data_IF_020819606272
#
_entry.id   IF_020819606272
#
_cell.length_a   1.000
_cell.length_b   1.000
_cell.length_c   1.000
_cell.angle_alpha   90.00
_cell.angle_beta   90.00
_cell.angle_gamma   90.00
#
_symmetry.space_group_name_H-M   'P 1'
#
loop_
_entity.id
_entity.type
_entity.pdbx_description
1 polymer ?
#
# COMPACT_ATOMS: atom_id res chain seq x y z
N UNK A 1 0.61 7.12 10.53
CA UNK A 1 1.81 6.87 10.72
C UNK A 1 2.50 5.86 9.61
N UNK A 2 3.64 6.11 8.91
CA UNK A 2 4.02 4.63 7.87
C UNK A 2 4.71 3.74 8.36
N UNK A 3 3.22 2.50 8.17
CA UNK A 3 3.58 1.15 8.88
C UNK A 3 4.86 0.29 7.82
N UNK A 4 5.52 0.19 8.69
CA UNK A 4 6.64 -0.85 8.31
C UNK A 4 6.84 -1.94 8.55
N UNK A 5 7.52 -3.04 7.72
CA UNK A 5 7.83 -4.23 8.12
C UNK A 5 9.50 -4.60 7.80
N UNK A 6 10.26 -5.38 8.79
CA UNK A 6 11.06 -5.87 7.78
C UNK A 6 11.44 -7.14 7.32
N UNK A 7 11.26 -7.31 6.24
CA UNK A 7 11.56 -8.50 4.79
C UNK A 7 12.65 -8.67 4.76
N UNK A 8 12.73 -10.10 4.01
CA UNK A 8 13.90 -11.06 3.96
C UNK A 8 13.90 -10.15 2.05
N UNK A 9 15.08 -9.86 1.39
CA UNK A 9 15.62 -9.19 0.21
C UNK A 9 16.40 -10.20 -0.45
N UNK A 10 16.67 -11.18 -1.76
CA UNK A 10 17.30 -11.53 -2.03
C UNK A 10 17.73 -10.68 -3.27
N UNK A 11 19.30 -10.13 -3.46
CA UNK A 11 20.12 -9.09 -4.16
C UNK A 11 19.45 -10.23 -5.81
N UNK A 12 19.37 -9.01 -6.90
CA UNK A 12 18.59 -9.73 -8.79
C UNK A 12 20.31 -10.23 -9.19
N UNK A 13 21.00 -9.28 -8.55
CA UNK A 13 22.59 -8.95 -8.97
C UNK A 13 23.04 -10.11 -8.29
N UNK A 14 23.74 -9.51 -7.23
CA UNK A 14 24.78 -10.84 -6.61
C UNK A 14 24.12 -11.93 -5.85
N UNK A 15 23.20 -12.18 -5.21
CA UNK A 15 22.54 -13.24 -5.00
C UNK A 15 22.32 -13.22 -3.45
N UNK A 16 23.00 -12.00 -2.50
CA UNK A 16 23.24 -12.07 -1.09
C UNK A 16 21.47 -11.59 -0.89
N UNK A 17 21.20 -12.35 0.47
CA UNK A 17 20.42 -12.52 1.37
C UNK A 17 20.42 -11.29 1.81
N UNK A 18 19.59 -10.07 2.38
CA UNK A 18 19.51 -9.00 3.43
C UNK A 18 18.07 -8.70 3.96
N UNK A 19 18.23 -8.28 4.93
CA UNK A 19 16.62 -7.57 5.49
C UNK A 19 16.55 -5.72 5.12
N UNK A 20 15.57 -5.87 4.60
CA UNK A 20 15.41 -4.56 4.28
C UNK A 20 13.66 -4.20 4.82
N UNK A 21 13.57 -2.25 5.39
CA UNK A 21 12.22 -2.27 5.96
C UNK A 21 11.36 -2.39 4.60
N UNK A 22 10.92 -2.41 4.27
CA UNK A 22 9.25 -2.14 3.36
C UNK A 22 7.90 -1.51 3.87
N UNK A 23 7.55 -0.62 3.41
CA UNK A 23 6.28 0.06 4.23
C UNK A 23 4.74 -0.58 3.11
N UNK A 24 4.18 -1.00 4.08
CA UNK A 24 3.12 -1.53 4.48
C UNK A 24 1.78 -0.98 4.62
N UNK A 25 2.00 0.05 5.25
CA UNK A 25 0.46 1.21 5.57
C UNK A 25 1.43 2.29 4.82
N UNK A 26 0.25 3.38 4.73
CA UNK A 26 0.64 4.99 4.90
C UNK A 26 -0.75 5.44 5.22
N UNK A 27 -0.56 6.54 6.36
CA UNK A 27 -1.45 7.36 6.30
C UNK A 27 -1.30 8.66 5.77
N UNK A 28 -2.24 8.88 4.62
CA UNK A 28 -1.80 10.27 4.16
C UNK A 28 -2.37 11.60 5.10
N UNK A 29 -3.13 11.56 5.61
CA UNK A 29 -3.06 12.76 6.73
C UNK A 29 -1.64 12.95 7.40
N UNK A 30 -1.12 12.09 7.59
CA UNK A 30 0.04 12.05 8.43
C UNK A 30 1.17 11.99 8.00
N UNK A 31 1.11 11.41 6.85
CA UNK A 31 2.09 11.57 5.93
C UNK A 31 2.21 11.88 4.53
N UNK A 32 2.16 12.72 4.02
CA UNK A 32 1.95 13.52 2.73
C UNK A 32 3.10 13.69 1.79
N UNK A 33 4.41 13.35 2.17
CA UNK A 33 5.46 13.54 1.50
C UNK A 33 5.60 12.03 0.68
N UNK A 34 4.87 11.19 1.40
CA UNK A 34 4.65 9.69 0.75
C UNK A 34 4.07 9.80 -0.57
N UNK A 35 3.52 10.67 -0.76
CA UNK A 35 2.30 10.65 -1.80
C UNK A 35 3.01 10.43 -3.20
N UNK A 36 4.56 11.81 -3.18
CA UNK A 36 5.36 11.62 -4.43
C UNK A 36 5.87 9.73 -4.82
N UNK A 37 6.43 9.71 -3.74
CA UNK A 37 6.75 8.07 -3.92
C UNK A 37 5.89 6.75 -4.38
N UNK A 38 4.36 7.04 -3.70
CA UNK A 38 3.20 6.17 -4.11
C UNK A 38 3.20 6.27 -5.78
N UNK A 39 3.17 7.76 -6.10
CA UNK A 39 2.61 8.04 -7.39
C UNK A 39 3.94 7.32 -8.68
N UNK A 40 5.10 7.41 -8.23
CA UNK A 40 6.18 7.36 -9.05
C UNK A 40 5.70 5.41 -8.80
N UNK A 41 5.30 4.67 -8.42
CA UNK A 41 5.47 3.19 -8.09
C UNK A 41 6.47 2.41 -7.53
N UNK A 42 7.44 3.35 -6.78
CA UNK A 42 8.74 3.36 -6.34
C UNK A 42 8.90 3.07 -4.61
N UNK A 43 7.65 3.13 -4.43
CA UNK A 43 7.73 3.68 -2.69
C UNK A 43 8.73 2.40 -1.95
N UNK A 44 8.14 0.96 -2.10
CA UNK A 44 9.23 -0.07 -1.62
C UNK A 44 10.74 -0.05 -2.53
N UNK A 45 11.55 0.89 -2.18
CA UNK A 45 12.99 0.71 -2.88
C UNK A 45 14.02 0.56 -1.69
N UNK A 46 14.79 -1.04 -2.44
CA UNK A 46 15.72 -1.23 -1.83
C UNK A 46 16.78 -0.93 -2.19
N UNK A 47 18.25 -1.51 -1.75
CA UNK A 47 19.60 -1.27 -1.79
C UNK A 47 20.04 -2.26 -1.60
N UNK A 48 20.87 -3.23 -2.29
CA UNK A 48 21.79 -4.32 -1.82
C UNK A 48 23.29 -3.89 -1.25
N UNK A 49 23.40 -3.76 0.05
CA UNK A 49 24.04 -3.68 1.14
C UNK A 49 25.83 -3.59 0.15
N UNK A 50 25.65 -5.61 -0.43
CA UNK A 50 26.72 -5.57 -0.81
C UNK A 50 27.59 -5.27 -2.38
N UNK A 51 26.54 -4.88 -3.37
CA UNK A 51 26.60 -4.50 -4.47
C UNK A 51 26.04 -3.27 -4.57
N UNK A 52 25.56 -2.23 -3.96
CA UNK A 52 24.90 -1.56 -4.18
C UNK A 52 24.09 -1.02 -5.70
N UNK A 53 23.25 -2.12 -5.98
CA UNK A 53 22.36 -2.57 -7.01
C UNK A 53 20.84 -2.45 -6.41
N UNK A 54 19.81 -1.01 -6.95
CA UNK A 54 19.00 -0.79 -6.17
C UNK A 54 17.36 -1.07 -6.86
N UNK A 55 16.75 -1.54 -6.32
CA UNK A 55 15.95 -3.08 -6.62
C UNK A 55 14.63 -2.28 -6.24
N UNK A 56 13.34 -2.28 -6.66
CA UNK A 56 11.95 -2.18 -6.07
C UNK A 56 11.11 -3.15 -5.83
N UNK A 57 10.44 -3.48 -5.19
CA UNK A 57 9.57 -5.03 -4.48
C UNK A 57 8.31 -4.28 -4.88
N UNK A 58 7.90 -5.34 -5.53
CA UNK A 58 6.52 -5.33 -5.68
C UNK A 58 5.43 -5.94 -4.81
N UNK A 59 5.01 -4.91 -3.55
CA UNK A 59 4.47 -5.79 -2.29
C UNK A 59 2.77 -4.77 -2.42
N UNK A 60 2.25 -5.35 -1.71
CA UNK A 60 0.65 -4.75 -1.94
C UNK A 60 1.13 -3.75 -0.65
N UNK A 61 0.72 -2.34 -0.90
CA UNK A 61 0.54 -1.01 0.10
C UNK A 61 -0.63 -0.68 0.43
N UNK A 62 -0.89 -0.34 1.92
CA UNK A 62 -2.20 0.15 2.04
C UNK A 62 -2.13 1.22 2.40
N UNK A 63 -3.54 2.01 2.13
CA UNK A 63 -3.42 3.87 1.50
C UNK A 63 -4.57 4.05 2.45
N UNK A 64 -4.27 4.89 3.35
CA UNK A 64 -5.48 5.81 4.13
C UNK A 64 -6.19 6.78 3.26
N UNK A 65 -6.89 7.21 2.95
CA UNK A 65 -7.25 8.62 2.03
C UNK A 65 -8.36 8.97 3.26
N UNK A 66 -7.38 9.66 4.40
CA UNK A 66 -8.37 10.67 5.57
C UNK A 66 -8.92 12.19 5.22
N UNK A 67 -9.56 12.27 5.39
CA UNK A 67 -11.35 12.07 6.41
C UNK A 67 -11.77 11.87 5.32
N UNK A 68 -11.58 11.23 3.71
CA UNK A 68 -12.58 10.35 3.37
C UNK A 68 -13.23 9.12 3.69
N UNK A 69 -12.37 8.54 4.31
CA UNK A 69 -12.99 7.28 5.34
C UNK A 69 -12.46 5.87 4.10
N UNK A 70 -11.60 6.91 3.22
CA UNK A 70 -11.13 5.60 2.34
C UNK A 70 -10.07 4.75 2.53
N UNK A 71 -9.99 3.51 2.33
CA UNK A 71 -8.87 2.81 2.36
C UNK A 71 -8.47 1.90 1.03
N UNK A 72 -7.22 2.45 0.68
CA UNK A 72 -7.20 1.85 -0.63
C UNK A 72 -5.86 0.65 -0.59
N UNK A 73 -6.20 -0.39 -1.10
CA UNK A 73 -4.94 -1.28 -1.47
C UNK A 73 -4.49 -1.29 -2.56
N UNK A 74 -3.15 -0.84 -2.80
CA UNK A 74 -2.47 -1.08 -4.02
C UNK A 74 -1.77 -2.00 -4.09
N UNK A 75 -1.70 -3.21 -4.68
CA UNK A 75 -1.59 -4.43 -5.16
C UNK A 75 -0.91 -4.32 -6.82
N UNK A 76 -0.33 -4.62 -7.70
CA UNK A 76 0.08 -4.87 -8.68
C UNK A 76 -0.16 -6.27 -9.42
N UNK A 77 -0.29 -7.37 -8.26
CA UNK A 77 -0.40 -8.30 -8.84
C UNK A 77 -2.14 -9.12 -8.88
N UNK A 78 -2.68 -7.91 -7.89
CA UNK A 78 -3.83 -8.16 -8.02
C UNK A 78 -4.96 -7.75 -9.12
N UNK A 79 -4.39 -8.81 -10.39
CA UNK A 79 -5.08 -8.26 -11.61
C UNK A 79 -7.05 -8.77 -12.11
N UNK A 80 -6.67 -9.85 -11.32
CA UNK A 80 -8.26 -11.06 -11.60
C UNK A 80 -9.16 -10.03 -10.62
N UNK A 81 -10.42 -10.43 -10.78
CA UNK A 81 -11.26 -10.39 -10.05
C UNK A 81 -11.06 -10.87 -9.03
N UNK A 82 -10.81 -11.99 -8.80
CA UNK A 82 -10.75 -13.02 -7.61
C UNK A 82 -9.83 -12.72 -6.88
N UNK A 83 -8.46 -12.49 -6.94
CA UNK A 83 -7.59 -11.72 -6.54
C UNK A 83 -7.92 -10.41 -5.42
N UNK A 84 -8.78 -10.04 -6.36
CA UNK A 84 -9.48 -8.60 -5.40
C UNK A 84 -10.54 -9.06 -4.46
N UNK A 85 -11.50 -9.79 -4.77
CA UNK A 85 -12.65 -10.43 -3.94
C UNK A 85 -11.56 -11.15 -2.35
N UNK A 86 -10.53 -11.44 -2.50
CA UNK A 86 -10.03 -12.18 -1.32
C UNK A 86 -9.65 -10.95 -0.37
N UNK A 87 -8.83 -10.22 -0.91
CA UNK A 87 -8.75 -8.91 0.11
C UNK A 87 -9.73 -8.41 0.41
N UNK A 88 -11.25 -7.90 -0.17
CA UNK A 88 -12.52 -7.56 0.43
C UNK A 88 -12.73 -8.64 1.65
N UNK A 89 -12.85 -10.03 1.35
CA UNK A 89 -13.27 -10.75 2.26
C UNK A 89 -12.40 -10.98 3.46
N UNK A 90 -11.17 -10.60 3.20
CA UNK A 90 -10.39 -10.81 4.41
C UNK A 90 -10.72 -9.16 5.29
N UNK A 91 -10.94 -8.14 4.36
CA UNK A 91 -11.53 -6.98 5.20
C UNK A 91 -12.64 -7.34 5.86
N UNK A 92 -14.13 -7.65 5.09
CA UNK A 92 -14.85 -8.07 6.09
C UNK A 92 -14.93 -9.00 7.07
N UNK A 93 -14.05 -10.25 6.75
CA UNK A 93 -13.68 -10.82 7.74
C UNK A 93 -13.50 -10.04 9.15
N UNK A 94 -12.41 -9.25 9.66
CA UNK A 94 -11.70 -8.36 9.89
C UNK A 94 -12.65 -7.68 10.93
N UNK A 95 -13.69 -6.66 9.80
CA UNK A 95 -14.45 -5.63 10.59
C UNK A 95 -15.73 -6.70 11.18
N UNK A 96 -15.87 -7.54 11.22
CA UNK A 96 -17.13 -8.28 11.47
C UNK A 96 -16.75 -8.90 12.82
N UNK A 97 -15.67 -9.09 13.44
CA UNK A 97 -15.47 -9.82 14.14
C UNK A 97 -16.31 -9.07 15.76
N UNK A 98 -16.19 -7.28 15.76
CA UNK A 98 -16.70 -6.69 16.52
C UNK A 98 -17.95 -5.94 16.29
N UNK A 99 -18.67 -5.19 16.62
CA UNK A 99 -19.99 -4.20 16.61
C UNK A 99 -19.46 -2.92 16.36
N UNK A 100 -18.23 -2.61 17.20
CA UNK A 100 -17.67 -1.34 16.64
C UNK A 100 -17.11 -1.35 15.26
N UNK A 101 -15.93 -2.22 15.25
CA UNK A 101 -15.33 -2.41 14.01
C UNK A 101 -15.99 -2.96 12.94
N UNK A 102 -17.15 -2.96 12.92
CA UNK A 102 -18.16 -3.44 11.91
C UNK A 102 -18.93 -2.26 11.44
N UNK A 103 -19.00 -1.17 12.49
CA UNK A 103 -19.73 0.11 12.60
C UNK A 103 -19.29 0.78 11.21
N UNK A 104 -17.67 0.89 11.96
CA UNK A 104 -16.50 1.47 10.95
C UNK A 104 -16.53 1.24 9.51
N UNK A 105 -16.41 -0.37 9.70
CA UNK A 105 -16.10 -1.22 8.63
C UNK A 105 -17.46 -0.99 7.45
N UNK A 106 -18.75 -0.89 7.67
CA UNK A 106 -19.78 -0.01 7.24
C UNK A 106 -19.55 1.49 6.79
N UNK A 107 -19.07 2.46 7.56
CA UNK A 107 -18.85 4.04 6.85
C UNK A 107 -17.47 4.24 6.18
N UNK A 108 -16.44 2.53 6.15
CA UNK A 108 -15.36 2.75 5.27
C UNK A 108 -15.37 2.29 3.99
N UNK A 109 -15.17 3.53 2.84
CA UNK A 109 -15.17 2.79 1.69
C UNK A 109 -13.89 1.86 0.98
N UNK A 110 -13.61 0.31 1.27
CA UNK A 110 -12.76 0.31 0.55
C UNK A 110 -12.36 -0.29 -0.47
N UNK A 111 -11.22 -0.38 -1.26
CA UNK A 111 -10.87 -0.85 -2.65
C UNK A 111 -9.39 -1.04 -2.93
N UNK A 112 -9.62 -2.23 -3.71
CA UNK A 112 -8.42 -2.86 -4.30
C UNK A 112 -8.38 -2.36 -5.47
N UNK A 113 -6.77 -1.90 -5.68
CA UNK A 113 -6.49 -1.33 -7.35
C UNK A 113 -5.07 -1.88 -7.93
N UNK A 114 -4.98 -2.34 -8.70
CA UNK A 114 -4.03 -3.13 -9.48
C UNK A 114 -2.98 -2.15 -10.68
N UNK A 115 -4.11 -0.84 -11.16
CA UNK A 115 -2.99 0.19 -11.70
C UNK A 115 -2.24 1.43 -10.81
N UNK A 116 -0.87 1.34 -11.52
CA UNK A 116 -0.42 2.73 -10.65
C UNK A 116 -1.23 3.95 -11.36
N UNK A 117 -1.73 3.44 -12.38
CA UNK A 117 -2.51 5.11 -12.94
C UNK A 117 -3.42 5.50 -12.12
N UNK A 118 -4.81 4.83 -11.68
CA UNK A 118 -5.75 4.46 -11.08
C UNK A 118 -5.20 5.27 -10.03
N UNK A 119 -4.39 4.33 -9.04
CA UNK A 119 -3.38 5.17 -7.89
C UNK A 119 -3.37 6.74 -7.97
N UNK A 120 -2.67 7.58 -8.69
CA UNK A 120 -2.51 8.03 -9.14
C UNK A 120 -3.63 9.38 -9.28
N UNK A 121 -4.33 8.84 -10.30
CA UNK A 121 -5.78 9.74 -10.36
C UNK A 121 -6.24 10.15 -8.40
N UNK A 122 -6.43 9.20 -7.88
CA UNK A 122 -7.23 8.84 -6.38
C UNK A 122 -5.70 9.70 -5.71
N UNK A 123 -4.66 9.55 -5.97
CA UNK A 123 -3.60 10.80 -5.37
C UNK A 123 -4.07 12.30 -5.36
N UNK A 124 -3.86 12.45 -7.21
CA UNK A 124 -3.79 13.58 -7.49
C UNK A 124 -5.38 14.04 -6.91
N UNK A 125 -6.44 13.60 -7.07
CA UNK A 125 -8.19 14.40 -6.20
C UNK A 125 -7.88 14.34 -5.00
N UNK A 126 -7.31 13.87 -3.97
CA UNK A 126 -7.02 13.77 -2.69
C UNK A 126 -5.91 15.20 -2.92
N UNK A 127 -4.87 15.19 -2.95
CA UNK A 127 -3.82 16.56 -3.02
C UNK A 127 -5.22 18.06 -4.04
N UNK A 128 -5.81 17.60 -4.68
CA UNK A 128 -6.48 18.93 -4.70
C UNK A 128 -7.67 19.27 -3.70
N UNK A 129 -8.27 18.48 -3.61
CA UNK A 129 -9.17 18.28 -2.00
C UNK A 129 -8.86 19.29 -1.23
N UNK A 130 -7.34 18.57 -0.75
CA UNK A 130 -6.75 19.80 0.11
C UNK A 130 -5.95 20.61 -0.10
N UNK A 131 -6.06 21.09 -1.31
CA UNK A 131 -5.33 23.07 -1.40
C UNK A 131 -6.23 23.95 -1.39
#
# INVERSE_FOLDING_TARGET
MVGTSLTEVKCSKCKNVYESDVIDHIDLSEDRDMIKSLKTGKANRTQCPKCKKVMYLSRSIVVNFEPENRIVVFDPSAQTKEAKDEFIEDYRSVTSYNETLSEVGEETEFIVISKLDKLKEMLDEYVKARK
#
